data_IF_395111873172
#
_entry.id   IF_395111873172
#
_cell.length_a   1.000
_cell.length_b   1.000
_cell.length_c   1.000
_cell.angle_alpha   90.00
_cell.angle_beta   90.00
_cell.angle_gamma   90.00
#
_symmetry.space_group_name_H-M   'P 1'
#
loop_
_entity.id
_entity.type
_entity.pdbx_description
1 polymer ?
#
# COMPACT_ATOMS: atom_id res chain seq x y z
N UNK A 1 -44.07 -2.36 1.75
CA UNK A 1 -43.02 -1.54 0.33
C UNK A 1 -41.67 -0.94 1.01
N UNK A 2 -41.05 -1.91 1.03
CA UNK A 2 -39.52 -1.19 1.63
C UNK A 2 -39.15 -0.15 0.25
N UNK A 3 -38.49 0.72 0.35
CA UNK A 3 -37.67 1.84 -0.33
C UNK A 3 -36.07 0.83 -0.42
N UNK A 4 -36.04 0.25 -1.53
CA UNK A 4 -34.87 -0.22 -2.02
C UNK A 4 -33.71 0.98 -1.80
N UNK A 5 -33.00 1.48 -1.34
CA UNK A 5 -31.82 2.54 -1.95
C UNK A 5 -30.59 1.69 -2.36
N UNK A 6 -30.80 1.63 -3.76
CA UNK A 6 -29.83 1.63 -4.37
C UNK A 6 -28.23 1.94 -3.90
N UNK A 7 -27.51 2.30 -3.14
CA UNK A 7 -26.30 2.71 -2.53
C UNK A 7 -25.53 3.16 -4.06
N UNK A 8 -26.01 3.74 -5.06
CA UNK A 8 -25.20 4.05 -6.06
C UNK A 8 -26.22 6.08 -6.35
N UNK A 9 -27.59 6.10 -5.59
CA UNK A 9 -28.35 6.49 -5.43
C UNK A 9 -28.71 7.69 -4.45
N UNK A 10 -28.41 6.93 -3.40
CA UNK A 10 -27.88 7.92 -1.94
C UNK A 10 -27.29 7.60 -1.52
N UNK A 11 -26.18 7.60 -1.27
CA UNK A 11 -24.95 7.41 -0.26
C UNK A 11 -26.00 7.56 0.98
N UNK A 12 -25.46 6.25 1.96
CA UNK A 12 -25.72 6.39 3.25
C UNK A 12 -24.56 7.76 3.73
N UNK A 13 -24.73 8.03 4.92
CA UNK A 13 -23.57 9.16 5.38
C UNK A 13 -22.53 8.19 6.07
N UNK A 14 -21.49 8.23 5.65
CA UNK A 14 -20.31 7.66 5.82
C UNK A 14 -20.21 7.15 7.36
N UNK A 15 -20.21 5.42 7.88
CA UNK A 15 -20.85 5.40 9.22
C UNK A 15 -20.01 4.82 10.10
N UNK A 16 -18.60 4.20 9.65
CA UNK A 16 -17.56 3.93 9.88
C UNK A 16 -16.08 4.73 9.57
N UNK A 17 -15.32 4.73 10.56
CA UNK A 17 -14.05 5.40 10.58
C UNK A 17 -12.92 4.49 11.68
N UNK A 18 -12.23 4.37 11.15
CA UNK A 18 -10.58 3.83 11.58
C UNK A 18 -9.79 4.13 11.22
N UNK A 19 -8.80 4.14 12.29
CA UNK A 19 -6.87 5.06 12.41
C UNK A 19 -6.57 4.32 13.15
N UNK A 20 -6.01 3.88 12.48
CA UNK A 20 -4.76 3.12 13.17
C UNK A 20 -3.79 3.44 14.20
N UNK A 21 -3.29 2.53 15.40
CA UNK A 21 -2.48 3.63 16.83
C UNK A 21 -1.56 4.13 16.06
N UNK A 22 -1.60 4.91 16.50
CA UNK A 22 -0.14 5.85 16.46
C UNK A 22 1.16 5.31 16.20
N UNK A 23 1.22 4.26 16.82
CA UNK A 23 2.39 3.79 16.80
C UNK A 23 2.96 3.25 15.30
N UNK A 24 1.72 2.61 15.18
CA UNK A 24 1.73 1.82 13.71
C UNK A 24 2.02 2.91 12.71
N UNK A 25 0.95 4.13 13.02
CA UNK A 25 1.02 5.65 11.65
C UNK A 25 2.71 5.63 11.44
N UNK A 26 2.97 5.86 12.76
CA UNK A 26 4.51 6.62 12.95
C UNK A 26 5.23 5.43 12.02
N UNK A 27 5.09 4.03 12.10
CA UNK A 27 5.87 3.29 11.78
C UNK A 27 5.64 3.48 10.49
N UNK A 28 4.78 3.51 9.64
CA UNK A 28 4.53 3.44 8.07
C UNK A 28 5.63 4.74 7.62
N UNK A 29 5.45 5.90 8.49
CA UNK A 29 5.66 7.22 7.91
C UNK A 29 8.07 6.98 8.06
N UNK A 30 8.08 6.11 9.28
CA UNK A 30 9.30 5.95 9.97
C UNK A 30 10.19 5.19 8.58
N UNK A 31 9.36 4.15 7.84
CA UNK A 31 9.21 3.11 7.08
C UNK A 31 9.75 3.69 5.58
N UNK A 32 8.87 4.66 5.39
CA UNK A 32 9.33 5.25 4.12
C UNK A 32 10.54 6.62 4.18
N UNK A 33 11.02 6.86 5.33
CA UNK A 33 11.96 8.22 5.54
C UNK A 33 13.41 7.66 6.42
N UNK A 34 13.68 5.82 6.02
CA UNK A 34 15.13 5.74 6.61
C UNK A 34 15.08 4.57 6.16
N UNK A 35 16.74 4.38 6.50
CA UNK A 35 17.12 3.07 6.14
C UNK A 35 16.51 1.74 6.25
N UNK A 36 16.65 0.51 5.75
CA UNK A 36 16.58 -0.65 6.35
C UNK A 36 17.26 -0.90 7.57
N UNK A 37 18.40 -0.87 7.80
CA UNK A 37 20.14 -0.66 9.14
C UNK A 37 18.32 -0.15 10.12
N UNK A 38 18.70 1.15 9.62
CA UNK A 38 18.16 1.53 10.80
C UNK A 38 16.73 1.56 11.53
N UNK A 39 15.99 1.02 9.99
CA UNK A 39 14.58 0.09 10.85
C UNK A 39 14.72 -0.94 11.67
N UNK A 40 15.76 -1.94 11.07
CA UNK A 40 15.77 -2.98 12.19
C UNK A 40 16.23 -2.86 13.19
N UNK A 41 17.11 -1.25 13.61
CA UNK A 41 17.12 -1.27 15.19
C UNK A 41 16.12 -0.53 15.99
N UNK A 42 14.96 -0.21 15.54
CA UNK A 42 13.89 0.14 16.07
C UNK A 42 13.03 -0.91 16.88
N UNK A 43 13.40 -2.23 16.39
CA UNK A 43 12.65 -3.51 17.47
C UNK A 43 13.20 -3.61 18.86
N UNK A 44 12.50 -3.47 19.73
CA UNK A 44 12.53 -3.94 20.85
C UNK A 44 13.18 -5.23 21.50
N UNK A 45 14.05 -4.93 22.33
CA UNK A 45 14.88 -6.28 22.95
C UNK A 45 15.15 -5.77 24.29
N UNK A 46 15.82 -7.15 25.26
CA UNK A 46 16.18 -7.39 26.02
C UNK A 46 17.92 -7.96 25.91
N UNK A 47 19.14 -6.96 25.79
CA UNK A 47 20.03 -8.14 25.97
C UNK A 47 21.40 -7.30 26.50
N UNK A 48 21.31 -7.29 27.85
CA UNK A 48 22.28 -6.93 28.89
C UNK A 48 23.55 -7.25 28.96
N UNK A 49 24.08 -8.61 28.26
CA UNK A 49 25.56 -8.75 27.67
C UNK A 49 25.71 -7.69 26.59
N UNK A 50 25.45 -7.03 25.64
CA UNK A 50 25.37 -6.55 24.44
C UNK A 50 26.00 -7.70 23.48
N UNK A 51 25.83 -8.91 23.62
CA UNK A 51 25.94 -10.56 22.65
C UNK A 51 24.80 -11.51 23.03
N UNK A 52 23.89 -11.42 22.26
CA UNK A 52 22.62 -12.34 22.76
C UNK A 52 22.65 -13.18 21.10
N UNK A 53 22.03 -14.19 21.51
CA UNK A 53 21.44 -15.28 20.17
C UNK A 53 20.32 -15.33 20.73
N UNK A 54 19.22 -15.70 20.45
CA UNK A 54 17.93 -16.53 20.26
C UNK A 54 17.81 -17.67 19.24
N UNK A 55 16.75 -19.17 19.73
CA UNK A 55 16.39 -19.69 19.40
C UNK A 55 15.69 -18.68 17.78
N UNK A 56 15.59 -19.70 16.66
CA UNK A 56 14.64 -19.16 15.63
C UNK A 56 13.46 -19.42 16.14
N UNK A 57 12.43 -18.29 15.17
CA UNK A 57 11.15 -18.13 15.85
C UNK A 57 9.59 -17.72 14.77
N UNK A 58 9.08 -17.97 14.70
CA UNK A 58 7.68 -17.85 13.77
C UNK A 58 7.09 -17.01 14.30
N UNK A 59 6.67 -15.08 13.03
CA UNK A 59 6.03 -14.40 14.12
C UNK A 59 5.30 -13.96 12.23
N UNK A 60 4.00 -13.43 13.22
CA UNK A 60 3.03 -12.43 12.08
C UNK A 60 3.82 -11.32 11.49
N UNK A 61 3.93 -10.73 10.60
CA UNK A 61 4.33 -9.88 9.84
C UNK A 61 3.97 -9.22 9.11
N UNK A 62 4.80 -8.51 8.55
CA UNK A 62 4.82 -7.23 7.21
C UNK A 62 5.30 -7.97 5.82
N UNK A 63 4.95 -8.49 4.42
CA UNK A 63 5.88 -8.96 3.95
C UNK A 63 5.97 -7.58 2.82
N UNK A 64 6.27 -7.46 2.00
CA UNK A 64 6.62 -6.65 0.85
C UNK A 64 7.16 -7.31 -0.89
N UNK A 65 5.94 -7.56 -1.72
CA UNK A 65 6.44 -7.45 -3.26
C UNK A 65 6.23 -6.48 -3.87
N UNK A 66 7.41 -6.55 -4.86
CA UNK A 66 7.42 -5.79 -6.23
C UNK A 66 7.64 -6.50 -7.52
N UNK A 67 6.71 -6.04 -8.93
CA UNK A 67 7.05 -6.28 -9.61
C UNK A 67 6.77 -5.19 -11.10
N UNK A 68 7.99 -6.08 -12.25
CA UNK A 68 7.66 -4.89 -12.84
C UNK A 68 7.13 -5.08 -13.91
N UNK A 69 6.61 -3.61 -14.25
CA UNK A 69 5.10 -4.04 -15.04
C UNK A 69 5.25 -3.22 -16.33
N UNK A 70 6.43 -3.55 -17.20
CA UNK A 70 6.67 -2.95 -18.28
C UNK A 70 6.29 -3.03 -19.21
N UNK A 71 6.09 -4.79 -19.51
CA UNK A 71 5.40 -5.32 -20.32
C UNK A 71 3.64 -5.26 -20.83
N UNK A 72 2.78 -4.91 -19.31
CA UNK A 72 1.56 -4.87 -19.58
C UNK A 72 1.45 -2.51 -19.57
N UNK A 73 2.77 -2.15 -19.95
CA UNK A 73 2.40 -1.10 -20.45
C UNK A 73 1.51 -0.76 -22.04
N UNK A 74 0.44 0.01 -22.08
CA UNK A 74 -0.06 0.26 -23.68
C UNK A 74 0.09 1.55 -23.62
N UNK A 75 0.85 1.82 -24.52
CA UNK A 75 0.92 3.16 -25.24
C UNK A 75 -0.20 3.70 -26.33
N UNK A 76 -0.94 4.96 -26.22
CA UNK A 76 -2.31 5.65 -26.39
C UNK A 76 -1.81 7.20 -27.10
N UNK A 77 -2.43 7.26 -27.86
CA UNK A 77 -2.69 8.67 -28.28
C UNK A 77 -3.34 9.44 -26.96
N UNK A 78 -3.51 10.21 -27.15
CA UNK A 78 -4.03 11.28 -25.85
C UNK A 78 -4.23 13.24 -26.45
N UNK A 79 -4.90 13.84 -25.29
CA UNK A 79 -4.60 15.27 -25.29
C UNK A 79 -3.38 15.84 -24.33
N UNK A 80 -2.68 14.97 -23.96
CA UNK A 80 -1.40 15.01 -22.58
C UNK A 80 -1.85 16.41 -21.72
N UNK A 81 -3.15 16.11 -21.33
CA UNK A 81 -3.80 17.52 -20.62
C UNK A 81 -4.65 16.95 -19.08
N UNK A 82 -3.58 15.91 -18.64
CA UNK A 82 -3.73 15.13 -17.25
C UNK A 82 -2.91 16.43 -16.39
N UNK A 83 -1.65 16.56 -16.88
CA UNK A 83 -1.31 18.14 -16.46
C UNK A 83 -2.19 19.06 -15.55
N UNK A 84 -2.73 19.76 -16.79
CA UNK A 84 -3.65 20.88 -16.54
C UNK A 84 -5.12 20.60 -15.93
N UNK A 85 -5.39 19.52 -15.75
CA UNK A 85 -6.25 19.20 -15.01
C UNK A 85 -5.76 18.34 -13.48
N UNK A 86 -4.61 18.46 -13.10
CA UNK A 86 -4.35 18.26 -11.54
C UNK A 86 -3.71 19.38 -10.85
N UNK A 87 -2.93 20.15 -12.24
CA UNK A 87 -1.99 21.42 -11.23
C UNK A 87 -3.03 22.22 -10.20
N UNK A 88 -2.35 22.93 -9.41
CA UNK A 88 -3.09 23.64 -8.47
C UNK A 88 -2.46 25.10 -8.67
N UNK A 89 -0.85 25.53 -9.26
CA UNK A 89 -0.76 26.38 -9.79
C UNK A 89 -1.65 26.96 -11.10
N UNK A 90 -1.94 28.35 -11.14
CA UNK A 90 -2.49 28.98 -11.46
C UNK A 90 -1.33 29.31 -12.80
N UNK A 91 -0.93 28.29 -13.51
CA UNK A 91 0.46 28.63 -14.72
C UNK A 91 -0.71 28.49 -16.05
N UNK A 92 -0.32 29.26 -17.18
CA UNK A 92 -1.00 28.96 -18.40
C UNK A 92 -0.29 27.76 -19.62
N UNK A 93 -0.99 26.76 -19.05
CA UNK A 93 -0.51 25.67 -20.15
C UNK A 93 -1.86 25.32 -21.35
N UNK A 94 -1.38 25.22 -22.34
CA UNK A 94 -2.21 25.20 -23.50
C UNK A 94 -2.04 23.37 -23.91
N UNK A 95 -3.44 22.61 -23.98
CA UNK A 95 -3.80 21.60 -24.60
C UNK A 95 -3.37 21.06 -25.61
N UNK A 96 -2.82 20.14 -26.23
CA UNK A 96 -2.10 19.77 -27.39
C UNK A 96 -2.31 18.30 -27.85
N UNK A 97 -1.76 17.59 -28.20
CA UNK A 97 -1.46 16.35 -28.92
C UNK A 97 -0.58 15.70 -28.12
N UNK A 98 -1.30 14.62 -27.18
CA UNK A 98 -0.16 13.91 -26.34
C UNK A 98 -0.25 12.33 -26.18
N UNK A 99 0.31 11.65 -25.32
CA UNK A 99 0.66 10.59 -25.33
C UNK A 99 0.64 10.15 -23.95
N UNK A 100 -0.33 9.13 -23.71
CA UNK A 100 -0.41 8.37 -22.97
C UNK A 100 0.25 6.64 -22.30
N UNK A 101 0.67 6.78 -21.43
CA UNK A 101 1.37 4.71 -20.97
C UNK A 101 0.23 4.86 -20.09
N UNK A 102 -0.01 3.10 -20.17
CA UNK A 102 -1.48 2.93 -18.97
C UNK A 102 -1.23 1.46 -18.77
N UNK A 103 -1.82 1.12 -18.03
CA UNK A 103 -1.44 -0.44 -17.17
C UNK A 103 -2.74 -0.76 -17.02
N UNK A 104 -3.50 -2.12 -17.27
CA UNK A 104 -4.79 -2.78 -16.89
C UNK A 104 -5.71 -2.48 -15.87
N UNK A 105 -4.97 -2.01 -15.29
CA UNK A 105 -6.10 -1.34 -13.99
C UNK A 105 -6.56 0.00 -13.83
N UNK A 106 -6.21 0.82 -15.11
CA UNK A 106 -6.36 1.91 -15.09
C UNK A 106 -5.34 2.94 -15.25
N UNK A 107 -4.29 2.90 -14.59
CA UNK A 107 -3.86 3.55 -13.93
C UNK A 107 -2.81 4.28 -15.46
N UNK A 108 -2.56 5.49 -15.66
CA UNK A 108 -1.91 5.67 -16.48
C UNK A 108 -1.67 7.19 -16.31
N UNK A 109 -0.29 7.57 -17.39
CA UNK A 109 0.49 8.97 -16.93
C UNK A 109 0.46 9.49 -18.70
N UNK A 110 -0.16 10.74 -18.80
CA UNK A 110 -0.14 11.62 -20.02
C UNK A 110 0.94 12.88 -20.13
N UNK A 111 1.61 13.47 -21.25
CA UNK A 111 2.04 14.52 -21.44
C UNK A 111 1.89 14.65 -22.67
N UNK A 112 2.28 16.30 -23.15
CA UNK A 112 2.14 16.47 -24.45
C UNK A 112 3.03 15.89 -24.69
N UNK A 113 3.25 15.45 -26.57
CA UNK A 113 4.49 15.28 -27.38
C UNK A 113 5.15 16.72 -27.71
N UNK A 114 6.61 16.44 -28.03
CA UNK A 114 7.36 17.24 -28.04
C UNK A 114 7.94 17.68 -26.23
N UNK A 115 7.65 17.40 -25.38
CA UNK A 115 7.68 17.82 -23.92
C UNK A 115 9.20 17.45 -23.88
N UNK A 116 10.27 18.08 -23.08
CA UNK A 116 11.59 17.91 -23.26
C UNK A 116 11.78 17.91 -21.36
N UNK A 117 12.47 16.88 -21.06
CA UNK A 117 12.81 16.79 -19.30
C UNK A 117 13.65 18.47 -18.75
N UNK A 118 12.84 18.77 -18.18
CA UNK A 118 13.39 19.86 -16.91
C UNK A 118 13.26 21.01 -17.90
N UNK A 119 11.88 21.36 -19.18
CA UNK A 119 11.57 22.43 -20.11
C UNK A 119 10.98 23.48 -18.78
N UNK A 120 11.21 24.63 -18.51
CA UNK A 120 10.60 25.87 -18.07
C UNK A 120 9.30 26.15 -18.40
N UNK A 121 9.20 25.99 -19.65
CA UNK A 121 7.76 26.85 -20.39
C UNK A 121 6.46 26.16 -20.37
N UNK A 122 6.59 24.63 -19.54
CA UNK A 122 5.39 23.75 -19.82
C UNK A 122 6.01 22.83 -18.55
N UNK A 123 4.57 22.20 -17.78
CA UNK A 123 4.88 21.39 -16.78
C UNK A 123 4.34 20.25 -17.50
N UNK A 124 4.88 19.07 -16.37
CA UNK A 124 4.69 17.85 -16.75
C UNK A 124 4.39 16.82 -15.69
N UNK A 125 3.72 15.93 -15.98
CA UNK A 125 3.31 14.46 -15.09
C UNK A 125 4.85 13.88 -14.84
N UNK A 126 5.44 13.79 -13.80
CA UNK A 126 6.42 12.93 -13.86
C UNK A 126 6.57 11.10 -13.00
N UNK A 127 5.47 11.76 -11.89
CA UNK A 127 4.95 10.28 -12.06
C UNK A 127 3.17 9.94 -11.61
N UNK A 128 2.57 9.06 -11.78
CA UNK A 128 1.05 8.83 -11.33
C UNK A 128 0.82 7.43 -10.53
N UNK A 129 0.17 7.64 -9.57
CA UNK A 129 0.03 6.04 -9.02
C UNK A 129 -1.09 5.85 -8.95
N UNK A 130 -1.45 4.41 -8.79
CA UNK A 130 -3.23 3.67 -8.32
C UNK A 130 -2.76 2.80 -7.15
N UNK A 131 -3.13 3.71 -6.09
CA UNK A 131 -3.10 2.79 -4.60
C UNK A 131 -4.54 1.80 -4.61
N UNK A 132 -4.53 0.90 -3.90
CA UNK A 132 -5.63 -0.15 -3.17
C UNK A 132 -5.66 -1.27 -2.65
N UNK A 133 -6.28 -1.30 -1.22
CA UNK A 133 -6.38 -2.77 -0.46
C UNK A 133 -7.14 -3.94 -1.28
N UNK A 134 -7.53 -3.52 -2.56
CA UNK A 134 -8.44 -4.96 -3.15
C UNK A 134 -7.35 -5.74 -4.47
N UNK A 135 -7.22 -6.78 -3.80
CA UNK A 135 -5.84 -7.44 -4.62
C UNK A 135 -6.80 -7.66 -6.25
N UNK A 136 -8.38 -7.49 -6.45
CA UNK A 136 -9.07 -7.95 -7.67
C UNK A 136 -8.67 -6.36 -8.57
N UNK A 137 -8.35 -5.16 -7.88
CA UNK A 137 -7.90 -4.49 -8.59
C UNK A 137 -6.45 -3.85 -9.03
N UNK A 138 -5.70 -5.04 -8.89
CA UNK A 138 -4.41 -5.20 -8.99
C UNK A 138 -4.07 -5.19 -10.45
N UNK A 139 -3.04 -5.08 -11.20
CA UNK A 139 -2.29 -6.20 -12.03
C UNK A 139 -1.29 -7.31 -12.06
N UNK A 140 -0.57 -7.21 -10.94
CA UNK A 140 0.05 -8.87 -10.64
C UNK A 140 -0.40 -8.87 -9.17
N UNK A 141 -1.28 -8.58 -8.23
CA UNK A 141 -1.06 -9.36 -6.99
C UNK A 141 -2.59 -9.37 -6.64
N UNK A 142 -3.10 -10.40 -7.27
CA UNK A 142 -4.40 -10.95 -7.50
C UNK A 142 -4.49 -11.84 -6.50
N UNK A 143 -3.14 -12.62 -6.57
CA UNK A 143 -2.96 -13.53 -5.63
C UNK A 143 -2.71 -13.27 -4.11
N UNK A 144 -3.10 -12.05 -3.75
CA UNK A 144 -2.71 -12.39 -2.22
C UNK A 144 -3.94 -12.02 -1.62
N UNK A 145 -4.28 -12.65 -0.54
CA UNK A 145 -5.32 -12.75 -0.24
C UNK A 145 -5.62 -12.22 1.35
N UNK A 146 -4.47 -11.61 1.49
CA UNK A 146 -3.62 -10.94 2.98
C UNK A 146 -3.29 -9.13 2.30
N UNK A 147 -3.65 -8.87 1.55
CA UNK A 147 -3.43 -7.15 0.96
C UNK A 147 -3.51 -6.11 2.06
N UNK A 148 -2.57 -5.92 2.49
CA UNK A 148 -2.67 -4.53 3.25
C UNK A 148 -2.99 -3.35 1.82
N UNK A 149 -2.35 -3.19 1.45
CA UNK A 149 -2.03 -2.50 0.34
C UNK A 149 -0.98 -2.48 -1.04
N UNK A 150 -1.49 -2.19 -2.00
CA UNK A 150 -0.87 -2.61 -3.47
C UNK A 150 -0.79 -0.79 -3.63
N UNK A 151 0.09 -0.40 -4.57
CA UNK A 151 0.56 0.79 -5.07
C UNK A 151 0.74 0.49 -6.51
N UNK A 152 0.42 0.71 -8.03
CA UNK A 152 0.98 1.35 -8.83
C UNK A 152 1.31 2.09 -9.21
N UNK A 153 2.76 2.64 -10.03
CA UNK A 153 3.54 3.21 -10.20
C UNK A 153 4.00 3.40 -11.75
N UNK A 154 3.77 4.67 -12.31
CA UNK A 154 4.16 4.62 -13.58
C UNK A 154 5.14 6.13 -13.25
N UNK A 155 6.14 6.02 -13.81
CA UNK A 155 7.15 6.90 -13.60
C UNK A 155 7.96 7.31 -14.68
N UNK A 156 8.00 8.70 -15.34
CA UNK A 156 8.89 8.90 -16.16
C UNK A 156 10.23 9.33 -15.75
N UNK A 157 11.43 9.28 -16.65
CA UNK A 157 12.73 9.63 -15.93
C UNK A 157 13.57 10.46 -17.07
N UNK A 158 14.47 10.90 -17.14
CA UNK A 158 15.58 11.62 -17.69
C UNK A 158 16.18 10.28 -18.66
N UNK A 159 16.12 10.67 -20.04
CA UNK A 159 16.94 9.41 -21.13
C UNK A 159 18.74 9.62 -20.66
N UNK A 160 18.92 8.60 -20.31
CA UNK A 160 21.00 8.85 -19.75
C UNK A 160 21.50 8.90 -20.65
N UNK A 161 20.90 8.73 -22.06
CA UNK A 161 21.69 8.50 -23.22
C UNK A 161 21.48 9.26 -24.23
N UNK A 162 20.28 10.34 -24.15
CA UNK A 162 19.78 11.11 -25.01
C UNK A 162 18.92 12.26 -24.25
N UNK A 163 19.95 14.12 -23.66
CA UNK A 163 19.84 14.83 -23.26
C UNK A 163 18.39 15.06 -24.02
N UNK A 164 18.33 15.44 -25.17
CA UNK A 164 17.19 15.40 -25.72
C UNK A 164 16.04 15.27 -26.58
N UNK A 165 15.89 13.83 -25.35
CA UNK A 165 14.68 13.36 -25.70
C UNK A 165 13.46 13.79 -24.89
N UNK A 166 12.38 13.69 -25.87
CA UNK A 166 11.13 14.31 -25.62
C UNK A 166 9.96 13.44 -25.08
N UNK A 167 9.27 13.61 -25.01
CA UNK A 167 8.26 12.86 -24.87
C UNK A 167 7.11 12.78 -26.14
N UNK A 168 6.95 11.36 -26.60
CA UNK A 168 6.76 10.03 -25.56
C UNK A 168 7.97 9.08 -25.85
N UNK A 169 8.99 9.96 -26.20
CA UNK A 169 10.36 8.98 -26.34
C UNK A 169 10.99 9.33 -24.98
N UNK A 170 10.90 9.49 -24.19
CA UNK A 170 11.29 9.45 -22.25
C UNK A 170 11.37 8.05 -21.98
N UNK A 171 12.13 7.85 -21.07
CA UNK A 171 12.12 6.33 -20.11
C UNK A 171 10.85 6.40 -19.39
N UNK A 172 9.91 5.33 -19.85
CA UNK A 172 9.18 5.14 -18.83
C UNK A 172 9.08 3.51 -17.65
N UNK A 173 9.35 4.08 -16.28
CA UNK A 173 9.27 3.08 -15.52
C UNK A 173 7.76 2.59 -14.88
N UNK A 174 7.46 1.12 -14.99
CA UNK A 174 6.30 0.59 -14.46
C UNK A 174 6.28 -0.31 -13.32
N UNK A 175 6.33 -0.05 -12.11
CA UNK A 175 6.34 -0.74 -11.25
C UNK A 175 4.66 -0.79 -10.61
N UNK A 176 4.82 -2.35 -9.83
CA UNK A 176 3.51 -2.71 -8.79
C UNK A 176 3.93 -3.04 -7.57
N UNK A 177 3.95 -2.58 -6.41
CA UNK A 177 4.23 -3.17 -5.05
C UNK A 177 3.59 -2.98 -4.29
N UNK A 178 3.53 -4.00 -3.17
CA UNK A 178 2.53 -4.89 -2.49
C UNK A 178 3.27 -4.79 -1.04
N UNK A 179 1.91 -4.57 0.09
CA UNK A 179 2.30 -4.97 1.39
C UNK A 179 1.18 -5.70 1.63
N UNK A 180 1.35 -7.26 2.28
CA UNK A 180 0.77 -7.99 3.18
C UNK A 180 0.96 -8.75 4.18
N UNK A 181 -0.03 -9.29 4.71
CA UNK A 181 0.17 -10.34 6.22
C UNK A 181 0.62 -11.35 5.94
N UNK A 182 2.27 -12.05 6.47
CA UNK A 182 2.27 -12.69 6.08
C UNK A 182 3.30 -13.78 7.41
N UNK A 183 3.71 -14.73 7.83
CA UNK A 183 4.73 -15.27 8.58
C UNK A 183 6.14 -15.59 7.85
N UNK A 184 6.92 -14.68 8.97
CA UNK A 184 8.43 -14.94 8.80
C UNK A 184 8.77 -15.50 10.07
N UNK A 185 10.00 -16.50 9.55
CA UNK A 185 10.68 -16.74 10.52
C UNK A 185 12.36 -16.09 11.01
N UNK A 186 12.60 -15.64 12.02
CA UNK A 186 13.23 -14.81 12.16
C UNK A 186 14.34 -15.08 13.12
N UNK A 187 15.64 -15.18 12.15
CA UNK A 187 17.15 -15.18 13.22
C UNK A 187 17.48 -14.08 13.41
N UNK A 188 17.52 -13.71 14.91
CA UNK A 188 18.26 -12.49 15.74
C UNK A 188 19.01 -13.10 17.02
N UNK A 189 19.93 -12.26 16.63
CA UNK A 189 21.27 -11.87 17.35
C UNK A 189 21.68 -10.71 17.41
N UNK A 190 22.30 -10.17 18.81
CA UNK A 190 22.89 -9.05 19.30
C UNK A 190 24.51 -9.34 19.54
N UNK A 191 25.24 -8.54 18.46
CA UNK A 191 26.61 -8.75 18.60
C UNK A 191 27.36 -7.31 19.09
N UNK A 192 27.85 -6.87 19.96
CA UNK A 192 28.73 -5.64 20.48
C UNK A 192 27.18 -4.76 20.60
N UNK A 193 26.07 -4.58 20.85
CA UNK A 193 24.85 -4.16 21.48
C UNK A 193 24.17 -3.67 20.10
N UNK A 194 24.62 -4.40 19.20
CA UNK A 194 23.97 -4.13 17.60
C UNK A 194 22.80 -5.45 17.49
N UNK A 195 22.00 -4.65 17.08
CA UNK A 195 20.77 -6.08 16.61
C UNK A 195 21.13 -6.42 14.98
N UNK A 196 20.86 -7.42 15.30
CA UNK A 196 21.14 -8.35 13.73
C UNK A 196 20.19 -9.57 13.51
N UNK A 197 19.18 -8.97 12.91
CA UNK A 197 17.92 -9.82 12.11
C UNK A 197 17.68 -9.86 11.23
N UNK A 198 17.51 -11.39 10.78
CA UNK A 198 17.46 -12.32 9.09
C UNK A 198 16.05 -12.48 9.27
N UNK A 199 14.81 -11.90 8.51
CA UNK A 199 13.92 -12.50 8.22
C UNK A 199 13.78 -13.40 6.84
N UNK A 200 12.79 -14.54 7.10
CA UNK A 200 12.76 -15.63 5.86
C UNK A 200 11.50 -15.92 5.95
N UNK A 201 10.47 -15.37 4.65
CA UNK A 201 8.91 -16.27 4.77
C UNK A 201 8.57 -17.45 4.76
N UNK A 202 7.96 -17.70 5.76
CA UNK A 202 7.91 -19.08 6.15
C UNK A 202 7.05 -19.81 5.02
N UNK A 203 7.60 -20.73 4.00
CA UNK A 203 7.07 -21.67 2.64
C UNK A 203 6.44 -22.10 3.27
N UNK A 204 4.71 -22.26 2.52
CA UNK A 204 3.23 -22.46 2.59
C UNK A 204 2.61 -21.93 4.11
N UNK A 205 2.88 -21.03 4.40
CA UNK A 205 2.00 -19.91 5.25
C UNK A 205 1.01 -19.62 4.38
N UNK A 206 -0.02 -19.31 4.79
CA UNK A 206 -1.50 -18.70 3.87
C UNK A 206 -2.79 -18.40 5.06
N UNK A 207 -3.38 -17.76 4.65
CA UNK A 207 -4.73 -17.42 5.30
C UNK A 207 -5.70 -18.47 5.60
N UNK A 208 -6.12 -18.41 7.04
CA UNK A 208 -6.53 -19.74 7.35
C UNK A 208 -8.55 -19.61 6.53
N UNK A 209 -9.00 -20.91 6.60
CA UNK A 209 -10.31 -21.08 5.08
C UNK A 209 -11.07 -20.18 6.07
N UNK A 210 -11.27 -20.66 7.34
CA UNK A 210 -12.14 -20.04 8.36
C UNK A 210 -12.09 -18.63 8.91
N UNK A 211 -11.24 -18.01 8.26
CA UNK A 211 -10.81 -16.92 9.05
C UNK A 211 -11.66 -15.76 8.03
N UNK A 212 -11.71 -14.51 8.64
CA UNK A 212 -12.58 -13.27 7.79
C UNK A 212 -13.71 -13.74 7.87
N UNK A 213 -14.53 -14.10 8.17
CA UNK A 213 -15.88 -14.53 7.61
C UNK A 213 -16.98 -13.50 8.47
N UNK A 214 -17.62 -12.93 7.96
CA UNK A 214 -18.97 -12.56 8.43
C UNK A 214 -19.56 -13.37 9.52
N UNK A 215 -19.65 -12.45 10.51
CA UNK A 215 -20.20 -13.17 11.78
C UNK A 215 -21.69 -13.52 11.98
N UNK A 216 -22.31 -12.22 11.76
CA UNK A 216 -24.19 -11.13 11.60
C UNK A 216 -23.96 -10.80 10.17
N UNK A 217 -24.66 -11.53 9.09
CA UNK A 217 -24.45 -11.10 7.85
C UNK A 217 -25.92 -10.32 7.81
N UNK A 218 -26.74 -9.41 7.67
CA UNK A 218 -28.10 -9.62 7.70
C UNK A 218 -28.26 -9.68 5.81
N UNK A 219 -29.56 -9.96 6.07
CA UNK A 219 -29.57 -10.87 4.07
C UNK A 219 -30.02 -9.77 3.24
N UNK A 220 -29.99 -8.63 3.89
CA UNK A 220 -30.57 -7.33 2.88
C UNK A 220 -29.37 -6.85 2.41
N UNK A 221 -28.28 -7.17 2.99
CA UNK A 221 -26.61 -6.65 2.38
C UNK A 221 -26.17 -7.44 1.39
N UNK A 222 -27.27 -8.33 0.84
CA UNK A 222 -26.66 -9.28 -0.39
C UNK A 222 -25.87 -8.84 -1.90
N UNK A 223 -26.19 -7.15 -2.00
CA UNK A 223 -25.21 -6.49 -3.03
C UNK A 223 -23.93 -6.45 -2.90
N UNK A 224 -23.11 -6.75 -1.83
CA UNK A 224 -21.61 -6.93 -1.94
C UNK A 224 -21.37 -8.10 -2.63
N UNK A 225 -20.56 -7.76 -3.84
CA UNK A 225 -19.67 -9.22 -4.65
C UNK A 225 -18.90 -10.39 -3.28
N UNK A 226 -18.65 -10.97 -4.17
CA UNK A 226 -17.51 -12.08 -3.52
C UNK A 226 -16.20 -11.55 -3.82
N UNK A 227 -15.90 -10.40 -4.56
CA UNK A 227 -14.57 -9.79 -4.51
C UNK A 227 -14.50 -9.02 -3.16
N UNK A 228 -15.50 -8.14 -2.79
CA UNK A 228 -15.36 -7.53 -1.84
C UNK A 228 -15.48 -8.26 -0.50
N UNK A 229 -16.23 -9.41 -0.58
CA UNK A 229 -16.45 -10.47 0.12
C UNK A 229 -14.79 -10.69 0.89
N UNK A 230 -14.41 -11.45 -0.31
CA UNK A 230 -12.86 -11.68 0.18
C UNK A 230 -11.87 -10.64 0.61
N UNK A 231 -12.09 -9.13 -0.25
CA UNK A 231 -10.75 -8.22 0.28
C UNK A 231 -10.73 -7.89 1.70
N UNK A 232 -10.06 -7.81 2.45
CA UNK A 232 -9.74 -7.21 3.71
C UNK A 232 -9.14 -5.69 3.59
N UNK A 233 -9.32 -5.09 2.39
CA UNK A 233 -9.84 -3.35 2.14
C UNK A 233 -10.59 -3.17 3.13
N UNK A 234 -11.05 -1.93 3.81
CA UNK A 234 -11.31 -0.89 4.41
C UNK A 234 -12.23 -0.41 3.80
N UNK A 235 -13.80 -0.26 3.83
CA UNK A 235 -14.35 0.51 2.78
C UNK A 235 -15.71 1.12 4.28
N UNK A 236 -15.57 2.42 3.68
CA UNK A 236 -16.23 3.10 4.59
C UNK A 236 -17.86 2.80 4.65
N UNK A 237 -18.44 1.96 4.08
CA UNK A 237 -19.81 1.60 4.10
C UNK A 237 -20.03 0.02 4.81
N UNK A 238 -18.92 -0.61 4.20
CA UNK A 238 -18.93 -1.82 4.07
C UNK A 238 -17.98 -2.59 5.37
N UNK A 239 -17.16 -2.18 6.08
CA UNK A 239 -16.14 -2.28 7.18
C UNK A 239 -16.95 -2.60 8.07
N UNK A 240 -18.08 -1.78 8.70
CA UNK A 240 -18.51 -1.87 9.49
C UNK A 240 -19.63 -3.70 9.81
N UNK A 241 -19.34 -4.09 8.89
CA UNK A 241 -19.72 -5.83 9.33
C UNK A 241 -18.86 -6.60 10.32
N UNK A 242 -19.27 -7.22 11.13
CA UNK A 242 -18.69 -8.06 11.85
C UNK A 242 -18.13 -9.07 11.38
N UNK A 243 -16.93 -9.21 11.61
CA UNK A 243 -16.14 -10.47 11.05
C UNK A 243 -14.79 -11.29 12.05
N UNK A 244 -15.37 -12.21 11.98
CA UNK A 244 -13.77 -13.37 12.81
C UNK A 244 -12.80 -12.81 12.35
N UNK A 245 -11.80 -12.41 13.13
CA UNK A 245 -10.15 -11.89 12.79
C UNK A 245 -9.94 -12.72 11.83
N UNK A 246 -9.04 -11.79 11.18
CA UNK A 246 -8.12 -12.59 10.16
C UNK A 246 -7.12 -13.46 10.67
N UNK A 247 -6.72 -14.81 10.36
CA UNK A 247 -5.73 -15.51 10.52
C UNK A 247 -4.91 -16.06 9.57
N UNK A 248 -3.47 -16.02 9.66
CA UNK A 248 -2.57 -16.78 8.87
C UNK A 248 -2.33 -18.08 9.60
N UNK A 249 -2.09 -19.65 8.84
CA UNK A 249 -1.81 -20.62 9.10
C UNK A 249 -0.33 -20.97 8.77
N UNK A 250 0.87 -21.39 9.41
CA UNK A 250 2.42 -21.96 9.56
C UNK A 250 1.89 -23.41 9.19
N UNK A 251 2.60 -23.67 7.87
CA UNK A 251 2.68 -25.55 7.77
C UNK A 251 2.47 -26.52 8.87
N UNK A 252 2.81 -26.09 10.28
CA UNK A 252 3.01 -26.90 11.22
C UNK A 252 1.73 -26.59 12.21
N UNK A 253 0.81 -25.92 11.99
CA UNK A 253 -0.81 -25.59 12.19
C UNK A 253 -0.04 -24.77 13.28
N UNK A 254 0.69 -23.74 13.52
CA UNK A 254 0.54 -22.48 14.57
C UNK A 254 -0.14 -21.67 13.42
N UNK A 255 -1.14 -20.78 14.48
CA UNK A 255 -1.78 -19.91 13.76
C UNK A 255 -1.87 -18.41 14.69
N UNK A 256 -1.63 -17.40 13.82
CA UNK A 256 -1.17 -15.86 14.09
C UNK A 256 -2.54 -15.21 13.75
N UNK A 257 -3.28 -14.70 14.54
CA UNK A 257 -4.47 -13.83 14.46
C UNK A 257 -4.56 -12.47 14.13
N UNK A 258 -5.04 -11.60 13.80
CA UNK A 258 -4.96 -10.30 13.15
C UNK A 258 -6.50 -9.82 14.18
N UNK A 259 -6.17 -9.04 14.35
CA UNK A 259 -8.57 -8.46 14.88
C UNK A 259 -8.89 -7.62 14.20
N UNK A 260 -9.94 -7.69 14.26
CA UNK A 260 -10.84 -7.03 12.50
C UNK A 260 -10.58 -5.62 13.01
N UNK A 261 -10.67 -5.42 13.97
CA UNK A 261 -10.41 -3.30 14.69
C UNK A 261 -8.79 -3.05 13.95
N UNK A 262 -7.89 -3.95 13.84
CA UNK A 262 -6.26 -3.56 13.31
C UNK A 262 -6.47 -3.62 11.69
N UNK A 263 -7.14 -4.64 11.53
CA UNK A 263 -6.86 -4.76 9.65
C UNK A 263 -7.81 -3.59 9.09
N UNK A 264 -8.95 -3.36 9.19
CA UNK A 264 -9.66 -2.32 8.99
C UNK A 264 -8.80 -0.80 9.63
N UNK A 265 -8.21 -0.79 10.34
CA UNK A 265 -7.69 0.42 11.01
C UNK A 265 -6.17 0.80 10.25
N UNK A 266 -5.41 -0.37 9.96
CA UNK A 266 -4.24 -0.40 8.92
C UNK A 266 -4.83 -0.01 7.48
N UNK A 267 -5.65 -1.00 6.73
CA UNK A 267 -6.30 -0.58 5.79
C UNK A 267 -6.71 1.31 5.73
N UNK A 268 -7.67 1.23 6.82
CA UNK A 268 -7.87 2.90 6.29
C UNK A 268 -7.02 3.69 6.19
N UNK A 269 -6.21 3.80 6.77
CA UNK A 269 -4.82 4.85 6.76
C UNK A 269 -3.66 4.74 6.19
N UNK A 270 -3.75 3.60 5.03
CA UNK A 270 -2.95 3.07 4.18
C UNK A 270 -3.65 4.39 2.72
N UNK A 271 -5.55 4.44 2.99
CA UNK A 271 -5.99 4.93 2.34
C UNK A 271 -5.85 6.46 2.33
N UNK A 272 -6.13 6.49 3.36
CA UNK A 272 -5.71 8.04 3.94
C UNK A 272 -4.27 8.98 3.68
N UNK A 273 -3.67 8.24 4.05
CA UNK A 273 -2.11 8.80 3.85
C UNK A 273 -1.62 8.86 2.10
N UNK A 274 -2.03 7.58 1.58
CA UNK A 274 -1.27 7.10 0.25
C UNK A 274 -2.37 7.78 -0.74
N UNK A 275 -3.50 7.86 -0.45
CA UNK A 275 -4.57 8.20 -1.27
C UNK A 275 -5.21 9.44 -1.62
N UNK A 276 -5.31 10.34 -2.55
CA UNK A 276 -6.30 11.44 -2.56
C UNK A 276 -7.30 11.05 -3.55
N UNK A 277 -8.64 11.83 -3.45
CA UNK A 277 -9.56 11.55 -4.33
C UNK A 277 -9.95 11.52 -5.61
N UNK A 278 -10.05 9.80 -5.57
CA UNK A 278 -9.77 9.00 -7.10
C UNK A 278 -10.06 10.37 -8.37
N UNK A 279 -8.98 10.14 -9.24
CA UNK A 279 -9.68 10.79 -10.16
C UNK A 279 -9.62 9.63 -11.27
N UNK A 280 -10.75 9.78 -11.66
CA UNK A 280 -11.50 9.34 -13.35
C UNK A 280 -11.27 9.99 -14.00
N UNK A 281 -10.66 9.63 -15.12
CA UNK A 281 -10.89 10.01 -16.38
C UNK A 281 -11.88 9.01 -17.75
N UNK A 282 -12.98 9.95 -17.76
CA UNK A 282 -13.56 9.17 -18.87
C UNK A 282 -13.65 9.15 -20.25
N UNK A 283 -13.04 7.98 -20.69
CA UNK A 283 -12.61 7.94 -22.46
C UNK A 283 -12.73 8.01 -23.62
N UNK A 284 -13.04 8.29 -24.90
CA UNK A 284 -13.19 8.34 -25.88
C UNK A 284 -13.28 6.79 -26.45
N UNK A 285 -12.59 5.84 -26.03
CA UNK A 285 -12.42 4.19 -26.38
C UNK A 285 -13.33 3.36 -25.43
N UNK A 286 -13.44 3.89 -24.45
CA UNK A 286 -14.34 2.97 -23.56
C UNK A 286 -13.72 1.96 -22.87
N UNK A 287 -13.08 1.52 -23.09
CA UNK A 287 -12.01 0.12 -22.46
C UNK A 287 -11.83 -0.13 -20.79
N UNK A 288 -11.10 0.70 -20.26
CA UNK A 288 -10.85 0.90 -18.88
C UNK A 288 -10.51 2.13 -18.45
N UNK A 289 -11.86 2.97 -17.62
CA UNK A 289 -11.78 4.35 -17.20
C UNK A 289 -10.17 4.21 -16.72
N UNK A 290 -9.53 5.60 -16.66
CA UNK A 290 -8.32 5.86 -16.33
C UNK A 290 -8.40 6.61 -15.10
N UNK A 291 -7.31 5.40 -14.18
CA UNK A 291 -7.80 5.64 -12.88
C UNK A 291 -6.52 6.40 -11.93
N UNK A 292 -6.68 6.94 -11.09
CA UNK A 292 -5.14 8.11 -10.31
C UNK A 292 -5.90 8.45 -9.19
N UNK A 293 -4.83 7.91 -7.76
CA UNK A 293 -4.94 8.96 -6.41
C UNK A 293 -3.70 9.06 -6.06
N UNK A 294 -2.94 9.57 -7.03
CA UNK A 294 -1.48 9.68 -6.53
C UNK A 294 -0.66 10.86 -7.49
N UNK A 295 0.07 12.06 -7.57
CA UNK A 295 0.90 12.43 -8.62
C UNK A 295 1.88 13.16 -8.27
N UNK A 296 3.15 12.96 -9.20
CA UNK A 296 3.81 14.08 -9.00
C UNK A 296 4.59 14.61 -10.04
N UNK A 297 4.13 15.60 -10.06
CA UNK A 297 4.40 16.88 -11.73
C UNK A 297 5.62 17.77 -10.89
N UNK A 298 6.10 18.40 -12.54
CA UNK A 298 7.25 19.48 -12.33
C UNK A 298 6.84 20.48 -13.01
N UNK A 299 6.63 21.65 -12.75
CA UNK A 299 6.54 23.25 -13.70
C UNK A 299 7.64 24.04 -12.94
N UNK A 300 7.33 25.00 -13.19
CA UNK A 300 7.95 26.49 -11.97
C UNK A 300 7.60 25.84 -10.68
N UNK A 301 7.13 25.42 -10.05
CA UNK A 301 6.91 24.47 -9.03
C UNK A 301 6.89 22.81 -8.88
N UNK A 302 7.18 22.46 -8.59
CA UNK A 302 7.47 20.90 -7.70
C UNK A 302 5.64 20.46 -7.02
N UNK A 303 4.73 20.29 -7.40
CA UNK A 303 3.34 19.87 -6.71
C UNK A 303 3.27 18.10 -6.54
N UNK A 304 2.58 17.54 -5.90
CA UNK A 304 2.47 15.99 -5.29
C UNK A 304 1.24 16.49 -4.77
N UNK A 305 0.68 14.83 -4.62
CA UNK A 305 -0.40 14.61 -3.39
C UNK A 305 -0.69 13.38 -3.80
N UNK A 306 -0.90 12.54 -2.45
CA UNK A 306 -0.72 13.21 -1.14
C UNK A 306 0.52 13.14 -0.83
N UNK A 307 0.84 13.85 0.57
CA UNK A 307 2.82 14.48 -0.05
C UNK A 307 3.91 13.10 0.41
N UNK A 308 2.59 12.28 0.88
CA UNK A 308 3.32 10.83 1.24
C UNK A 308 3.55 9.68 -0.09
N UNK A 309 3.41 10.78 -1.31
CA UNK A 309 3.59 10.01 -2.50
C UNK A 309 5.49 9.70 -3.15
N UNK A 310 6.09 11.31 -2.22
CA UNK A 310 7.24 11.92 -2.32
C UNK A 310 8.42 10.92 -2.22
N UNK A 311 8.03 9.81 -1.51
CA UNK A 311 9.02 8.91 -1.13
C UNK A 311 9.83 7.94 -1.88
N UNK A 312 7.87 7.56 -3.22
CA UNK A 312 8.76 6.71 -4.20
C UNK A 312 8.93 7.41 -5.18
N UNK A 313 8.03 8.62 -5.40
CA UNK A 313 9.43 9.31 -6.65
C UNK A 313 10.54 9.25 -6.13
N UNK A 314 11.02 9.95 -5.16
CA UNK A 314 12.51 10.11 -4.97
C UNK A 314 13.39 8.52 -4.22
N UNK A 315 12.39 7.50 -4.86
CA UNK A 315 13.63 6.60 -4.84
C UNK A 315 13.75 6.10 -5.73
N UNK A 316 14.97 5.31 -5.77
CA UNK A 316 15.65 4.39 -6.61
C UNK A 316 15.61 3.05 -7.17
N UNK A 317 15.34 2.69 -5.54
CA UNK A 317 14.99 1.30 -5.24
C UNK A 317 13.61 1.07 -4.93
N UNK A 318 12.36 1.09 -5.05
CA UNK A 318 11.27 0.78 -4.52
C UNK A 318 11.31 -0.80 -4.32
N UNK A 319 11.48 -1.76 -4.38
CA UNK A 319 11.92 -3.26 -3.50
C UNK A 319 12.19 -2.38 -2.21
N UNK A 320 13.43 -2.04 -2.49
CA UNK A 320 14.02 -1.24 -1.03
C UNK A 320 13.14 -0.55 0.09
N UNK A 321 12.46 0.27 -0.62
CA UNK A 321 11.80 1.16 -0.15
C UNK A 321 10.66 0.43 0.47
N UNK A 322 9.49 -0.65 -0.56
CA UNK A 322 8.93 -1.09 0.20
C UNK A 322 8.96 -2.56 1.58
N UNK A 323 10.36 -2.94 1.04
CA UNK A 323 10.95 -3.81 2.19
C UNK A 323 11.50 -3.08 3.72
N UNK A 324 11.54 -1.51 3.64
CA UNK A 324 11.66 -0.89 4.29
C UNK A 324 10.73 -0.83 5.36
N UNK A 325 9.52 -0.39 4.68
CA UNK A 325 8.10 0.20 4.95
C UNK A 325 7.60 -1.35 5.67
N UNK A 326 7.36 -2.43 5.37
CA UNK A 326 6.95 -3.59 5.79
C UNK A 326 8.25 -4.12 6.97
N UNK A 327 9.51 -3.88 7.09
CA UNK A 327 9.89 -4.16 8.35
C UNK A 327 9.71 -3.48 9.48
N UNK A 328 9.50 -2.06 8.91
CA UNK A 328 8.82 -0.87 10.02
C UNK A 328 7.84 -1.64 10.45
N UNK A 329 6.58 -1.64 9.28
CA UNK A 329 5.14 -2.20 10.50
C UNK A 329 5.22 -3.62 11.13
N UNK A 330 6.32 -4.36 10.19
CA UNK A 330 6.88 -5.44 11.52
C UNK A 330 7.01 -5.36 13.04
N UNK A 331 7.90 -4.21 12.79
CA UNK A 331 8.42 -4.17 14.59
C UNK A 331 7.20 -3.28 15.10
N UNK A 332 6.62 -2.60 14.68
CA UNK A 332 5.23 -2.20 14.96
C UNK A 332 4.12 -3.35 15.50
N UNK A 333 3.59 -4.09 14.68
CA UNK A 333 2.51 -5.51 15.34
C UNK A 333 3.74 -5.72 15.97
N UNK A 334 4.73 -6.45 16.35
CA UNK A 334 5.95 -7.34 17.30
C UNK A 334 6.13 -6.18 18.50
N UNK A 335 5.75 -5.37 18.46
CA UNK A 335 5.52 -3.83 19.86
C UNK A 335 4.30 -3.23 20.00
N UNK A 336 3.67 -4.27 19.49
CA UNK A 336 1.67 -4.19 20.09
C UNK A 336 1.03 -3.02 20.09
N UNK A 337 1.60 -2.47 18.59
CA UNK A 337 0.87 -1.50 18.24
C UNK A 337 -0.74 -2.09 17.77
N UNK A 338 -0.86 -2.73 17.36
CA UNK A 338 -2.51 -3.31 17.28
C UNK A 338 -3.29 -3.71 18.47
N UNK A 339 -2.64 -3.44 19.56
CA UNK A 339 -3.40 -3.44 20.86
C UNK A 339 -4.46 -2.52 21.08
N UNK A 340 -5.75 -2.14 20.89
CA UNK A 340 -6.56 -1.34 21.54
C UNK A 340 -6.41 -0.94 22.66
N UNK A 341 -6.24 0.69 22.53
CA UNK A 341 -6.13 1.02 24.05
C UNK A 341 -7.68 1.36 24.60
N UNK A 342 -8.00 0.92 25.24
CA UNK A 342 -9.52 0.85 26.18
C UNK A 342 -10.64 0.19 25.73
N UNK A 343 -11.46 -0.94 26.73
CA UNK A 343 -12.93 -0.88 26.83
C UNK A 343 -13.37 -1.96 26.99
N UNK A 344 -12.78 -2.76 28.52
CA UNK A 344 -14.29 -3.39 28.62
C UNK A 344 -14.40 -4.96 27.91
N UNK A 345 -14.63 -6.23 28.30
CA UNK A 345 -14.76 -7.42 28.75
C UNK A 345 -14.64 -8.39 27.21
N UNK A 346 -13.69 -7.88 25.95
CA UNK A 346 -13.36 -9.17 25.66
C UNK A 346 -11.92 -9.83 26.00
N UNK A 347 -11.82 -11.51 25.52
CA UNK A 347 -10.99 -12.36 26.21
C UNK A 347 -9.91 -11.88 24.98
N UNK A 348 -8.89 -11.35 25.57
CA UNK A 348 -7.49 -10.97 25.00
C UNK A 348 -7.01 -12.17 23.59
N UNK A 349 -7.01 -11.42 22.56
CA UNK A 349 -6.45 -12.20 21.66
C UNK A 349 -5.62 -10.99 20.67
N UNK A 350 -4.01 -10.55 21.63
CA UNK A 350 -3.74 -9.49 20.98
C UNK A 350 -2.60 -10.81 20.00
N UNK A 351 -2.36 -10.33 18.74
CA UNK A 351 -1.80 -10.73 17.75
C UNK A 351 -0.30 -11.60 19.33
N UNK A 352 0.03 -12.99 18.84
CA UNK A 352 0.94 -13.30 20.05
C UNK A 352 1.88 -12.38 20.14
N UNK A 353 2.11 -11.62 20.86
CA UNK A 353 3.35 -10.72 21.35
C UNK A 353 4.84 -11.79 20.97
N UNK A 354 5.79 -11.80 20.23
CA UNK A 354 7.07 -12.34 19.96
C UNK A 354 7.48 -11.43 21.22
N UNK A 355 7.61 -11.55 22.30
CA UNK A 355 8.57 -10.43 23.79
C UNK A 355 9.47 -11.69 23.74
N UNK A 356 10.48 -10.87 22.62
CA UNK A 356 12.03 -12.03 23.25
C UNK A 356 12.21 -12.01 24.82
N UNK A 357 11.94 -12.39 25.72
CA UNK A 357 12.02 -12.82 26.73
C UNK A 357 13.51 -14.10 27.37
N UNK A 358 14.20 -13.31 27.43
CA UNK A 358 15.56 -13.96 27.78
C UNK A 358 15.16 -15.80 28.78
N UNK A 359 15.68 -16.73 28.42
CA UNK A 359 15.02 -17.84 29.29
C UNK A 359 16.78 -18.01 29.99
N UNK A 360 17.26 -17.26 30.76
CA UNK A 360 18.43 -17.31 31.95
C UNK A 360 18.59 -18.96 31.58
N UNK A 361 19.50 -19.82 30.94
CA UNK A 361 20.22 -20.87 31.80
C UNK A 361 21.00 -20.54 33.32
#
# INVERSE_FOLDING_TARGET
MALMLDPSRNPPTPNTQADADFSMQSAVLYGLSQSLENTIQQLPYNCPSGNCTWPAYESLSVCSRCNDLASSVEQLSDMGAQYVTLMTDNNAVSISNGTAFRLPSGLFIDNQDGWQWGASSNGAMMMTTYGTGNASKTVSMQDLDTLIWSLGILKASPNPTNDTAEWPYLPISATECALYYCINRYDTTVRNGTLHETATPVAGAKRAADSWQPVDFPESWRPLNDTMLASIEFDEYFSCIERSDLALEAPDGERFNVSQNAVDSISAYFKSTFETSLRSYNETNHTVEGQINGWYMNSTTIQYKPSAIQPFYKSDDLNATFKTLATSMTNALRSDADSDGVGSNSPQQAGETGRVVTIIL
#
